data_IF_000809783273
#
_entry.id   IF_000809783273
#
_cell.length_a   1.000
_cell.length_b   1.000
_cell.length_c   1.000
_cell.angle_alpha   90.00
_cell.angle_beta   90.00
_cell.angle_gamma   90.00
#
_symmetry.space_group_name_H-M   'P 1'
#
loop_
_entity.id
_entity.type
_entity.pdbx_description
1 polymer ?
#
# COMPACT_ATOMS: atom_id res chain seq x y z
N UNK A 1 -4.54 -5.81 21.01
CA UNK A 1 -4.03 -6.37 19.80
C UNK A 1 -4.47 -5.49 18.62
N UNK A 2 -2.84 -4.89 18.08
CA UNK A 2 -2.45 -4.14 17.51
C UNK A 2 -2.87 -4.70 15.96
N UNK A 3 -3.19 -4.09 15.21
CA UNK A 3 -3.94 -4.19 13.82
C UNK A 3 -3.62 -3.38 12.64
N UNK A 4 -3.02 -3.98 11.65
CA UNK A 4 -2.64 -2.96 10.71
C UNK A 4 -4.26 -2.49 9.77
N UNK A 5 -3.68 -1.34 9.76
CA UNK A 5 -4.90 -0.43 9.07
C UNK A 5 -4.95 -0.55 7.14
N UNK A 6 -3.49 -1.12 6.85
CA UNK A 6 -3.81 -2.05 4.92
C UNK A 6 -4.86 -3.10 5.12
N UNK A 7 -5.34 -3.65 6.39
CA UNK A 7 -6.69 -4.61 6.08
C UNK A 7 -7.41 -4.16 6.79
N UNK A 8 -8.80 -4.12 6.23
CA UNK A 8 -10.09 -3.16 7.01
C UNK A 8 -10.43 -4.03 7.93
N UNK A 9 -11.09 -3.62 9.04
CA UNK A 9 -11.63 -4.38 10.45
C UNK A 9 -13.18 -5.14 9.51
N UNK A 10 -13.68 -4.07 8.83
CA UNK A 10 -14.69 -4.80 7.97
C UNK A 10 -14.19 -4.96 6.78
N UNK A 11 -14.85 -5.20 6.01
CA UNK A 11 -14.72 -5.49 4.08
C UNK A 11 -15.26 -3.79 4.22
N UNK A 12 -14.11 -3.33 3.34
CA UNK A 12 -14.28 -2.15 2.82
C UNK A 12 -15.45 -1.86 2.35
N UNK A 13 -15.44 -0.48 2.10
CA UNK A 13 -16.81 -0.29 1.26
C UNK A 13 -16.48 1.37 0.47
N UNK A 14 -14.99 1.48 0.64
CA UNK A 14 -14.41 2.95 0.01
C UNK A 14 -12.60 2.05 -0.17
N UNK A 15 -12.50 2.24 -1.73
CA UNK A 15 -11.35 2.13 -2.07
C UNK A 15 -10.64 3.74 -2.87
N UNK A 16 -9.24 3.86 -2.33
CA UNK A 16 -8.44 4.81 -3.04
C UNK A 16 -7.20 3.95 -3.78
N UNK A 17 -6.90 4.85 -4.56
CA UNK A 17 -6.53 3.97 -6.03
C UNK A 17 -6.15 5.23 -7.09
N UNK A 18 -5.08 4.45 -7.39
CA UNK A 18 -4.35 5.52 -8.72
C UNK A 18 -5.05 6.15 -9.85
N UNK A 19 -5.31 7.21 -9.82
CA UNK A 19 -6.14 7.72 -11.03
C UNK A 19 -6.11 7.62 -12.22
N UNK A 20 -5.05 7.35 -12.47
CA UNK A 20 -4.76 6.56 -14.13
C UNK A 20 -5.04 5.21 -14.31
N UNK A 21 -5.47 4.25 -13.46
CA UNK A 21 -6.18 2.72 -13.86
C UNK A 21 -6.82 2.77 -14.44
N UNK A 22 -6.52 1.67 -15.66
CA UNK A 22 -7.37 1.12 -16.79
C UNK A 22 -8.96 0.96 -16.65
N UNK A 23 -10.00 1.42 -17.25
CA UNK A 23 -11.11 1.41 -17.09
C UNK A 23 -11.85 0.48 -16.69
N UNK A 24 -11.03 -1.17 -17.17
CA UNK A 24 -11.59 -2.17 -16.91
C UNK A 24 -11.41 -2.08 -15.43
N UNK A 25 -10.70 -2.08 -14.55
CA UNK A 25 -10.39 -2.30 -13.34
C UNK A 25 -11.21 -1.17 -12.51
N UNK A 26 -11.18 -0.15 -13.05
CA UNK A 26 -12.78 1.00 -12.24
C UNK A 26 -14.41 0.28 -12.26
N UNK A 27 -14.19 -0.47 -13.51
CA UNK A 27 -15.54 -1.35 -14.11
C UNK A 27 -15.68 -2.53 -12.70
N UNK A 28 -14.90 -3.21 -12.94
CA UNK A 28 -14.81 -4.14 -11.96
C UNK A 28 -15.03 -3.91 -10.34
N UNK A 29 -14.18 -3.06 -9.79
CA UNK A 29 -13.82 -2.24 -8.62
C UNK A 29 -16.09 -1.67 -8.44
N UNK A 30 -16.56 -1.21 -9.46
CA UNK A 30 -17.74 -0.42 -9.35
C UNK A 30 -18.57 -1.83 -9.15
N UNK A 31 -18.48 -3.22 -9.48
CA UNK A 31 -19.48 -4.24 -10.07
C UNK A 31 -19.52 -4.63 -8.15
N UNK A 32 -18.36 -4.78 -7.96
CA UNK A 32 -17.93 -4.97 -5.89
C UNK A 32 -18.88 -3.51 -5.23
N UNK A 33 -19.65 -2.73 -5.79
CA UNK A 33 -20.29 -1.78 -5.03
C UNK A 33 -19.63 -0.76 -4.26
N UNK A 34 -18.53 -0.73 -4.48
CA UNK A 34 -17.04 0.26 -3.76
C UNK A 34 -17.69 1.63 -3.95
N UNK A 35 -17.24 2.43 -2.98
CA UNK A 35 -16.78 3.58 -3.38
C UNK A 35 -15.77 4.20 -3.52
N UNK A 36 -15.25 5.06 -5.20
CA UNK A 36 -13.53 4.61 -5.82
C UNK A 36 -13.40 6.05 -5.25
N UNK A 37 -12.05 6.71 -4.57
CA UNK A 37 -11.84 7.76 -4.59
C UNK A 37 -10.32 7.75 -5.51
N UNK A 38 -10.51 8.32 -6.84
CA UNK A 38 -9.25 7.97 -7.58
C UNK A 38 -8.21 8.96 -7.20
N UNK A 39 -7.33 8.57 -6.78
CA UNK A 39 -5.79 10.00 -6.55
C UNK A 39 -5.91 11.05 -7.92
N UNK A 40 -5.49 11.50 -7.36
CA UNK A 40 -4.60 12.89 -8.26
C UNK A 40 -2.90 13.27 -7.76
N UNK A 41 -2.55 13.72 -9.06
CA UNK A 41 -1.31 13.87 -9.53
C UNK A 41 -0.68 14.55 -8.20
N UNK A 42 0.41 14.29 -8.01
CA UNK A 42 1.52 14.99 -7.00
C UNK A 42 2.39 15.19 -8.11
N UNK A 43 2.54 16.39 -8.63
CA UNK A 43 3.34 17.42 -9.55
C UNK A 43 4.82 17.22 -9.25
N UNK A 44 5.17 17.25 -7.83
CA UNK A 44 6.18 17.35 -7.50
C UNK A 44 7.28 16.38 -7.43
N UNK A 45 6.54 15.03 -7.30
CA UNK A 45 7.36 13.42 -7.61
C UNK A 45 7.09 13.15 -8.85
N UNK A 46 7.96 12.29 -9.48
CA UNK A 46 8.07 11.56 -10.70
C UNK A 46 7.33 11.15 -11.50
N UNK A 47 6.85 11.32 -12.48
CA UNK A 47 5.69 10.64 -13.34
C UNK A 47 5.04 9.38 -12.89
N UNK A 48 6.42 8.15 -12.76
CA UNK A 48 5.73 6.52 -13.03
C UNK A 48 4.96 6.86 -11.59
N UNK A 49 5.32 7.21 -10.26
CA UNK A 49 4.66 6.92 -9.23
C UNK A 49 3.35 8.12 -8.81
N UNK A 50 3.73 9.59 -9.52
CA UNK A 50 2.66 10.84 -9.27
C UNK A 50 1.69 10.41 -8.96
N UNK A 51 1.01 9.07 -9.15
CA UNK A 51 -0.74 8.75 -8.84
C UNK A 51 -0.77 7.53 -7.72
N UNK A 52 0.36 7.32 -6.77
CA UNK A 52 0.53 6.22 -6.09
C UNK A 52 -0.47 6.51 -4.81
N UNK A 53 -1.25 5.85 -4.42
CA UNK A 53 -2.11 6.09 -2.70
C UNK A 53 -0.89 6.41 -1.85
N UNK A 54 0.06 5.14 -1.90
CA UNK A 54 1.14 4.89 -0.60
C UNK A 54 2.12 5.87 -0.76
N UNK A 55 2.57 6.72 -1.88
CA UNK A 55 3.34 7.38 -1.67
C UNK A 55 2.38 9.22 -1.29
N UNK A 56 1.67 9.09 -1.54
CA UNK A 56 1.47 10.25 -0.33
C UNK A 56 -0.42 10.43 0.46
N UNK A 57 -0.38 9.16 0.76
CA UNK A 57 -1.06 8.52 2.21
C UNK A 57 -0.46 7.69 2.42
N UNK A 58 -0.83 7.78 4.29
CA UNK A 58 -0.69 6.57 4.60
C UNK A 58 -2.22 6.37 6.03
N UNK A 59 -2.56 4.95 6.51
CA UNK A 59 -3.22 5.15 7.10
C UNK A 59 -2.59 4.80 8.29
N UNK A 60 -2.57 5.94 9.74
CA UNK A 60 -1.92 5.82 10.70
C UNK A 60 -2.88 4.57 11.67
N UNK A 61 -4.24 4.45 11.56
CA UNK A 61 -5.23 3.21 12.35
C UNK A 61 -6.47 3.58 11.05
N UNK A 62 -7.69 3.22 11.57
CA UNK A 62 -8.90 2.48 10.66
C UNK A 62 -9.44 3.66 10.04
N UNK A 63 -9.67 4.69 11.21
CA UNK A 63 -10.29 5.82 10.72
C UNK A 63 -9.22 7.64 10.56
N UNK A 64 -8.00 6.97 10.49
CA UNK A 64 -6.82 8.54 10.36
C UNK A 64 -6.15 8.12 9.71
N UNK A 65 -6.08 9.19 8.41
CA UNK A 65 -4.94 9.16 7.55
C UNK A 65 -4.09 10.26 6.94
N UNK A 66 -2.44 9.86 7.52
CA UNK A 66 -1.67 11.36 7.38
C UNK A 66 -1.57 11.21 5.85
N UNK A 67 -1.64 12.39 5.23
CA UNK A 67 -1.78 12.77 4.13
C UNK A 67 -0.58 14.04 3.52
N UNK A 68 0.37 13.41 2.60
CA UNK A 68 1.27 14.90 2.28
C UNK A 68 0.82 16.31 2.16
N UNK A 69 1.18 17.45 2.42
CA UNK A 69 0.64 18.73 1.92
C UNK A 69 1.03 19.18 0.68
N UNK A 70 1.39 17.86 -0.59
CA UNK A 70 1.38 18.01 -2.02
C UNK A 70 -0.10 18.09 -2.74
N UNK A 71 -1.02 17.36 -1.76
CA UNK A 71 -2.13 17.08 -2.16
C UNK A 71 -3.36 16.71 -1.17
N UNK A 72 -3.13 17.57 -0.11
CA UNK A 72 -4.14 17.59 0.99
C UNK A 72 -5.39 17.80 0.62
N UNK A 73 -5.43 19.27 0.27
CA UNK A 73 -7.12 19.83 0.19
C UNK A 73 -8.11 18.83 -0.59
N UNK A 74 -7.42 17.97 -1.64
CA UNK A 74 -7.88 17.37 -2.17
C UNK A 74 -8.45 16.05 -1.32
N UNK A 75 -7.51 15.26 -0.55
CA UNK A 75 -8.18 14.76 0.15
C UNK A 75 -9.19 14.98 1.30
N UNK A 76 -8.98 16.15 2.11
CA UNK A 76 -9.63 16.57 2.84
C UNK A 76 -11.24 17.14 2.05
N UNK A 77 -11.38 17.65 1.06
CA UNK A 77 -12.73 17.68 0.48
C UNK A 77 -13.32 16.25 0.45
N UNK A 78 -12.27 15.00 -0.92
CA UNK A 78 -12.80 13.95 -0.58
C UNK A 78 -12.96 12.86 0.13
N UNK A 79 -12.63 13.32 1.49
CA UNK A 79 -12.99 12.00 2.72
C UNK A 79 -13.72 12.83 4.07
N UNK A 80 -14.50 14.25 3.34
CA UNK A 80 -14.96 14.86 4.26
C UNK A 80 -16.48 14.36 4.90
N UNK A 81 -16.97 14.25 5.66
CA UNK A 81 -18.29 13.32 6.03
C UNK A 81 -17.97 12.17 6.43
N UNK A 82 -16.92 11.03 5.87
CA UNK A 82 -16.83 9.58 5.57
C UNK A 82 -16.60 9.40 6.67
N UNK A 83 -16.34 9.51 8.49
CA UNK A 83 -15.86 9.20 9.57
C UNK A 83 -14.44 9.00 9.33
N UNK A 84 -13.86 9.59 8.33
CA UNK A 84 -12.15 9.47 8.18
C UNK A 84 -11.48 10.64 8.65
N UNK A 85 -10.40 10.90 9.54
CA UNK A 85 -9.75 12.39 9.88
C UNK A 85 -8.72 11.95 9.06
N UNK A 86 -8.53 12.94 8.37
CA UNK A 86 -7.31 13.78 7.86
C UNK A 86 -6.41 14.47 8.65
N UNK A 87 -5.07 14.32 8.66
CA UNK A 87 -4.34 14.84 9.14
C UNK A 87 -2.91 15.42 7.82
N UNK A 88 -2.97 16.62 7.77
CA UNK A 88 -1.83 16.78 7.10
C UNK A 88 -0.63 16.82 7.52
N UNK A 89 0.33 16.23 6.81
CA UNK A 89 2.03 15.42 6.94
C UNK A 89 2.76 17.29 7.22
N UNK A 90 3.71 16.89 7.81
CA UNK A 90 4.83 18.03 8.08
C UNK A 90 6.17 17.99 6.40
N UNK A 91 6.33 17.06 5.93
CA UNK A 91 7.49 16.64 4.79
C UNK A 91 6.28 17.09 3.37
N UNK A 92 6.86 18.24 2.66
CA UNK A 92 6.41 18.20 0.85
C UNK A 92 7.19 17.24 0.50
N UNK A 93 6.79 16.87 -0.82
CA UNK A 93 7.19 15.51 -1.38
C UNK A 93 8.36 15.95 -2.83
N UNK A 94 9.56 15.69 -2.64
CA UNK A 94 9.83 16.33 -3.57
C UNK A 94 10.57 15.24 -4.70
N UNK A 95 11.22 15.38 -6.20
CA UNK A 95 10.83 14.92 -7.08
C UNK A 95 11.61 13.39 -7.10
N UNK A 96 13.14 13.66 -6.51
CA UNK A 96 13.90 12.69 -6.59
C UNK A 96 14.29 11.71 -5.03
N UNK A 97 14.75 10.41 -4.92
CA UNK A 97 14.91 9.64 -4.00
C UNK A 97 16.03 10.18 -3.09
N UNK A 98 16.15 10.53 -1.90
CA UNK A 98 14.63 10.06 -1.19
C UNK A 98 13.72 11.29 -0.73
N UNK A 99 13.57 12.04 -1.19
CA UNK A 99 12.40 13.27 -0.55
C UNK A 99 10.96 12.47 -1.37
N UNK A 100 11.12 11.71 -2.05
CA UNK A 100 9.59 11.40 -2.44
C UNK A 100 9.14 9.74 -1.80
N UNK A 101 9.38 9.30 -0.25
CA UNK A 101 9.41 8.02 0.25
C UNK A 101 8.42 8.52 1.54
N UNK A 102 8.29 10.17 1.79
CA UNK A 102 8.21 9.97 3.54
C UNK A 102 6.86 9.55 4.08
N UNK A 103 5.88 8.90 3.29
CA UNK A 103 4.79 8.24 3.47
C UNK A 103 4.56 7.06 3.41
N UNK A 104 5.58 6.30 2.40
CA UNK A 104 5.58 5.00 2.23
C UNK A 104 6.38 3.79 3.44
N UNK A 105 5.67 3.96 4.15
CA UNK A 105 6.04 2.96 5.52
C UNK A 105 5.22 1.77 5.38
N UNK A 106 6.07 0.75 5.40
CA UNK A 106 5.18 -0.68 5.52
C UNK A 106 4.85 -0.92 6.94
N UNK A 107 3.78 -1.89 6.91
CA UNK A 107 3.13 -2.13 8.15
C UNK A 107 3.15 -3.29 8.09
N UNK A 108 3.14 -3.99 9.46
CA UNK A 108 2.75 -5.16 9.54
C UNK A 108 2.71 -5.96 11.21
N UNK A 109 1.60 -6.08 11.68
CA UNK A 109 1.17 -5.99 13.04
C UNK A 109 1.23 -4.49 13.95
N UNK A 110 1.89 -4.76 14.94
CA UNK A 110 2.50 -3.89 15.40
C UNK A 110 3.51 -2.94 14.95
N UNK A 111 4.00 -3.47 13.83
CA UNK A 111 5.38 -2.73 13.04
C UNK A 111 5.18 -1.99 12.15
N UNK A 112 6.25 -0.65 12.11
CA UNK A 112 6.90 0.08 10.84
C UNK A 112 7.89 -0.24 10.50
N UNK A 113 7.81 -0.07 9.04
CA UNK A 113 9.04 -0.41 8.80
C UNK A 113 9.38 -0.02 7.20
N UNK A 114 10.62 0.92 7.18
CA UNK A 114 10.82 2.21 6.97
C UNK A 114 12.59 2.62 6.98
N UNK A 115 13.13 3.76 6.01
CA UNK A 115 13.78 4.57 6.41
C UNK A 115 13.50 5.79 7.16
N UNK A 116 13.38 5.66 8.51
CA UNK A 116 12.85 6.54 9.28
C UNK A 116 13.76 8.06 9.69
N UNK A 117 14.96 7.64 8.59
CA UNK A 117 15.80 9.10 8.37
C UNK A 117 14.74 10.18 7.69
N UNK A 118 14.07 9.16 6.47
CA UNK A 118 13.22 10.55 5.45
C UNK A 118 11.51 9.78 5.62
N UNK A 119 11.30 9.20 7.32
CA UNK A 119 10.12 9.27 7.68
C UNK A 119 9.48 10.81 7.86
N UNK A 120 8.28 11.31 7.20
CA UNK A 120 7.71 12.14 7.98
C UNK A 120 7.17 12.62 9.36
N UNK A 121 7.79 13.52 10.07
CA UNK A 121 7.91 13.73 11.67
C UNK A 121 6.67 13.32 12.31
N UNK A 122 5.73 13.53 11.47
CA UNK A 122 4.65 14.07 12.33
C UNK A 122 3.89 12.33 11.66
N UNK A 123 3.63 11.85 11.25
CA UNK A 123 3.61 10.06 10.48
C UNK A 123 4.35 9.51 11.66
N UNK A 124 5.86 9.55 11.96
CA UNK A 124 6.06 9.14 13.29
C UNK A 124 5.84 9.34 14.35
N UNK A 125 5.79 10.67 15.11
CA UNK A 125 4.82 10.83 16.47
C UNK A 125 3.53 9.90 16.37
N UNK A 126 2.41 9.81 15.21
CA UNK A 126 1.30 9.55 15.72
C UNK A 126 1.59 7.85 15.44
N UNK A 127 2.32 7.48 15.12
CA UNK A 127 2.79 5.72 14.67
C UNK A 127 2.98 4.81 15.98
N UNK A 128 4.16 6.59 16.80
CA UNK A 128 4.27 5.93 18.14
C UNK A 128 3.02 6.27 19.08
N UNK A 129 2.42 7.15 19.09
CA UNK A 129 1.07 7.24 19.85
C UNK A 129 0.10 5.89 19.71
N UNK A 130 -0.16 5.36 18.56
CA UNK A 130 -0.44 3.75 18.37
C UNK A 130 0.06 2.76 19.05
N UNK A 131 1.43 3.58 19.62
CA UNK A 131 1.87 1.82 20.06
C UNK A 131 3.45 0.97 19.20
N UNK A 132 3.14 1.99 17.52
CA UNK A 132 3.61 1.16 16.72
C UNK A 132 5.22 0.91 16.84
N UNK A 133 6.46 -0.05 16.97
CA UNK A 133 7.64 -0.45 16.88
C UNK A 133 8.30 0.11 15.35
N UNK A 134 9.53 0.46 15.59
CA UNK A 134 9.93 1.25 14.39
C UNK A 134 11.10 0.25 13.97
N UNK A 135 11.07 -0.57 12.79
CA UNK A 135 11.68 -1.45 12.14
C UNK A 135 12.59 -0.88 10.98
N UNK A 136 14.13 -0.54 11.51
CA UNK A 136 14.59 0.31 10.28
C UNK A 136 15.08 -0.71 8.92
N UNK A 137 14.82 -0.27 8.28
CA UNK A 137 15.45 -0.46 6.50
C UNK A 137 15.57 0.58 5.60
N UNK A 138 17.03 0.55 5.13
CA UNK A 138 17.53 1.65 4.32
C UNK A 138 16.40 1.65 2.80
N UNK A 139 15.35 0.37 2.25
CA UNK A 139 14.59 0.83 1.60
C UNK A 139 13.28 1.83 1.82
N UNK A 140 13.31 2.83 0.99
CA UNK A 140 12.77 3.26 1.51
C UNK A 140 11.34 3.79 0.51
N UNK A 141 10.78 2.48 -0.83
CA UNK A 141 9.56 2.32 -1.27
C UNK A 141 8.69 1.40 -0.30
N UNK A 142 9.01 0.95 0.97
CA UNK A 142 8.80 -0.08 1.68
C UNK A 142 7.59 -0.59 1.54
N UNK A 143 6.18 0.61 1.83
CA UNK A 143 5.11 -0.34 1.89
C UNK A 143 4.69 -0.44 0.05
N UNK A 144 5.64 0.07 -0.84
CA UNK A 144 5.11 -0.67 -2.25
C UNK A 144 5.53 -1.81 -2.32
N UNK A 145 7.04 -2.06 -1.60
CA UNK A 145 7.92 -3.67 -1.38
C UNK A 145 7.01 -4.87 -1.19
N UNK A 146 6.08 -4.59 -0.19
CA UNK A 146 5.66 -4.91 0.75
C UNK A 146 4.09 -5.77 0.57
N UNK A 147 4.00 -6.61 -0.02
CA UNK A 147 2.27 -6.93 -0.05
C UNK A 147 2.00 -7.85 1.34
N UNK A 148 0.95 -7.00 1.92
CA UNK A 148 0.77 -7.17 3.39
C UNK A 148 -0.28 -8.77 3.47
N UNK A 149 -0.10 -9.79 3.85
CA UNK A 149 -1.25 -10.88 3.41
C UNK A 149 -1.89 -10.77 4.54
N UNK A 150 -1.43 -11.01 6.20
CA UNK A 150 -2.15 -11.38 7.18
C UNK A 150 -1.73 -10.26 8.42
N UNK A 151 -2.04 -10.78 9.38
CA UNK A 151 -1.39 -9.70 11.29
C UNK A 151 0.53 -10.38 11.05
N UNK A 152 1.02 -11.15 10.73
CA UNK A 152 1.98 -11.78 10.54
C UNK A 152 2.92 -12.90 9.39
N UNK A 153 2.32 -11.83 8.27
CA UNK A 153 3.08 -12.55 6.67
C UNK A 153 3.05 -11.56 5.34
N UNK A 154 3.54 -11.63 5.21
CA UNK A 154 4.32 -10.55 4.08
C UNK A 154 4.37 -11.45 2.65
N UNK A 155 4.49 -11.05 1.92
CA UNK A 155 5.27 -11.04 0.06
C UNK A 155 5.95 -9.94 0.16
N UNK A 156 7.35 -10.38 -0.18
CA UNK A 156 8.45 -8.77 -1.05
C UNK A 156 9.29 -10.01 -2.21
N UNK A 157 9.73 -8.89 -2.74
CA UNK A 157 10.80 -8.97 -3.57
C UNK A 157 12.01 -8.73 -2.96
N UNK A 158 11.82 -7.68 -2.12
CA UNK A 158 13.07 -6.98 -1.10
C UNK A 158 14.23 -7.53 -0.13
N UNK A 159 14.95 -8.39 -0.52
CA UNK A 159 15.59 -9.18 0.65
C UNK A 159 16.45 -8.29 1.52
N UNK A 160 16.69 -7.14 2.19
CA UNK A 160 16.89 -6.79 2.94
C UNK A 160 15.71 -6.64 4.26
N UNK A 161 14.44 -6.42 3.01
CA UNK A 161 13.16 -6.41 4.02
C UNK A 161 13.18 -7.88 4.83
N UNK A 162 13.05 -8.86 3.38
CA UNK A 162 13.04 -10.40 4.20
C UNK A 162 13.58 -11.00 5.09
N UNK A 163 14.99 -10.74 5.33
CA UNK A 163 15.97 -11.07 6.21
C UNK A 163 15.39 -10.27 7.57
N UNK A 164 15.01 -8.76 7.58
CA UNK A 164 14.75 -8.00 9.01
C UNK A 164 13.71 -8.72 9.22
N UNK A 165 12.48 -9.02 8.54
CA UNK A 165 11.41 -9.28 8.95
C UNK A 165 11.48 -10.93 9.09
N UNK A 166 12.14 -12.26 8.89
CA UNK A 166 11.81 -13.13 9.33
C UNK A 166 12.86 -13.19 10.26
N UNK A 167 13.62 -12.39 11.12
CA UNK A 167 14.37 -12.73 12.10
C UNK A 167 13.30 -12.33 12.84
N UNK A 168 12.28 -11.48 12.88
CA UNK A 168 11.21 -11.43 13.76
C UNK A 168 10.33 -12.13 14.24
N UNK A 169 10.53 -13.40 13.09
CA UNK A 169 9.25 -14.62 13.49
C UNK A 169 8.21 -14.21 12.81
N UNK A 170 8.33 -13.21 11.27
CA UNK A 170 7.22 -13.33 10.64
C UNK A 170 7.61 -14.21 9.60
N UNK A 171 6.41 -14.37 9.30
CA UNK A 171 6.32 -15.91 7.57
C UNK A 171 6.22 -14.67 6.64
N UNK A 172 7.50 -15.00 5.94
CA UNK A 172 7.65 -14.10 4.60
C UNK A 172 8.20 -14.77 3.79
N UNK A 173 7.27 -14.84 2.36
CA UNK A 173 7.27 -14.98 1.08
C UNK A 173 8.35 -14.55 0.30
N UNK A 174 9.83 -14.49 0.41
CA UNK A 174 10.65 -14.26 -0.76
C UNK A 174 10.05 -14.43 -2.20
N UNK A 175 9.69 -13.45 -3.26
CA UNK A 175 9.94 -13.35 -4.48
C UNK A 175 10.71 -13.10 -5.39
N UNK A 176 10.86 -13.54 -6.90
CA UNK A 176 12.23 -13.02 -7.54
C UNK A 176 11.64 -10.90 -8.22
N UNK A 177 12.21 -10.65 -8.10
CA UNK A 177 11.98 -9.08 -8.55
C UNK A 177 11.73 -9.52 -9.96
N UNK A 178 10.83 -8.35 -10.65
CA UNK A 178 10.38 -8.05 -11.59
C UNK A 178 8.84 -8.38 -12.21
N UNK A 179 8.55 -8.82 -13.30
CA UNK A 179 7.32 -8.90 -14.02
C UNK A 179 6.64 -8.12 -13.55
N UNK A 180 5.84 -7.32 -13.18
CA UNK A 180 5.29 -6.28 -12.63
C UNK A 180 5.25 -4.94 -13.42
N UNK A 181 4.62 -4.22 -14.00
CA UNK A 181 4.58 -3.59 -14.80
C UNK A 181 4.46 -1.87 -14.27
N UNK A 182 5.30 -1.03 -14.29
CA UNK A 182 5.34 0.08 -14.01
C UNK A 182 6.00 1.04 -14.99
N UNK A 183 5.39 1.88 -16.02
CA UNK A 183 5.89 2.64 -16.44
C UNK A 183 6.65 3.58 -16.35
N UNK A 184 7.49 3.30 -17.02
CA UNK A 184 9.23 4.97 -16.79
C UNK A 184 10.00 3.45 -15.98
N UNK A 185 9.71 2.69 -15.61
CA UNK A 185 10.80 1.79 -14.61
C UNK A 185 11.26 0.18 -15.37
N UNK A 186 12.33 -0.09 -14.71
CA UNK A 186 12.57 -1.42 -15.16
C UNK A 186 10.88 -2.54 -14.86
N UNK A 187 10.72 -2.32 -13.62
CA UNK A 187 9.45 -3.10 -13.07
C UNK A 187 8.96 -2.39 -11.54
N UNK A 188 7.75 -2.71 -11.41
CA UNK A 188 7.03 -2.32 -10.24
C UNK A 188 7.14 -2.60 -8.90
N UNK A 189 6.43 -2.97 -7.75
CA UNK A 189 6.47 -3.94 -6.35
C UNK A 189 5.51 -4.31 -6.15
N UNK A 190 5.34 -5.48 -5.25
CA UNK A 190 4.60 -6.41 -5.41
C UNK A 190 3.07 -5.71 -4.48
N UNK A 191 4.04 -5.05 -3.21
CA UNK A 191 2.76 -4.40 -2.61
C UNK A 191 2.41 -3.47 -3.07
N UNK A 192 2.79 -2.77 -3.97
CA UNK A 192 2.32 -1.14 -4.80
C UNK A 192 1.18 -1.94 -5.71
N UNK A 193 1.18 -3.14 -6.61
CA UNK A 193 0.25 -3.48 -6.90
C UNK A 193 -1.19 -4.38 -6.56
N UNK A 194 -1.19 -4.16 -4.97
CA UNK A 194 -1.89 -4.97 -4.18
C UNK A 194 -2.89 -4.48 -3.00
N UNK A 195 -3.87 -4.81 -2.82
CA UNK A 195 -4.74 -4.36 -1.73
C UNK A 195 -5.41 -5.32 -0.41
N UNK A 196 -5.53 -4.88 0.72
CA UNK A 196 -6.62 -6.23 1.13
C UNK A 196 -8.30 -5.21 1.11
N UNK A 197 -9.12 -5.77 0.59
CA UNK A 197 -10.77 -5.78 1.07
C UNK A 197 -10.86 -6.00 2.53
N UNK A 198 -10.17 -6.89 3.11
CA UNK A 198 -11.01 -7.69 3.88
C UNK A 198 -9.76 -8.69 4.62
N UNK A 199 -10.17 -9.13 5.41
CA UNK A 199 -9.19 -10.10 6.27
C UNK A 199 -9.23 -11.34 5.43
N UNK A 200 -9.84 -11.69 4.17
CA UNK A 200 -10.58 -12.95 3.90
C UNK A 200 -9.78 -12.57 2.14
N UNK A 201 -10.23 -11.02 1.76
CA UNK A 201 -10.03 -10.59 0.32
C UNK A 201 -8.67 -9.64 -0.27
N UNK A 202 -8.13 -10.34 -1.06
CA UNK A 202 -6.98 -9.39 -1.58
C UNK A 202 -7.15 -8.88 -2.57
N UNK A 203 -7.07 -7.57 -3.25
CA UNK A 203 -6.92 -7.23 -4.94
C UNK A 203 -5.83 -6.93 -5.22
N UNK A 204 -5.73 -7.72 -6.38
CA UNK A 204 -4.46 -7.48 -7.60
C UNK A 204 -5.00 -6.46 -8.74
N UNK A 205 -3.65 -6.22 -8.99
CA UNK A 205 -4.64 -4.59 -9.88
C UNK A 205 -4.74 -5.79 -11.57
N UNK A 206 -3.73 -6.69 -11.55
CA UNK A 206 -3.85 -7.54 -12.80
C UNK A 206 -3.11 -9.14 -12.18
N UNK A 207 -2.72 -10.06 -13.36
CA UNK A 207 -2.83 -11.32 -13.51
C UNK A 207 -1.41 -11.61 -13.20
N UNK A 208 -0.57 -12.62 -12.60
CA UNK A 208 0.51 -12.93 -12.55
C UNK A 208 1.37 -14.22 -13.10
N UNK A 209 0.07 -14.52 -14.51
CA UNK A 209 0.42 -15.58 -15.42
C UNK A 209 1.81 -15.58 -15.66
N UNK A 210 2.46 -14.58 -15.43
CA UNK A 210 3.62 -14.33 -16.05
C UNK A 210 4.65 -14.58 -15.17
N UNK A 211 4.50 -13.93 -14.10
CA UNK A 211 5.62 -13.99 -12.92
C UNK A 211 6.12 -15.73 -12.61
N UNK A 212 7.28 -15.88 -12.38
CA UNK A 212 7.82 -17.25 -12.34
C UNK A 212 7.66 -17.97 -10.88
N UNK A 213 7.53 -17.29 -9.69
CA UNK A 213 6.89 -17.47 -8.35
C UNK A 213 5.43 -17.61 -8.12
N UNK A 214 4.30 -17.88 -9.49
CA UNK A 214 3.39 -17.16 -9.17
C UNK A 214 2.47 -18.67 -8.02
N UNK A 215 2.77 -20.11 -8.87
CA UNK A 215 2.34 -20.78 -7.99
C UNK A 215 2.93 -20.82 -6.11
N UNK A 216 4.33 -20.30 -6.27
CA UNK A 216 4.57 -19.89 -4.48
C UNK A 216 3.72 -18.83 -4.29
N UNK A 217 3.23 -17.91 -4.85
CA UNK A 217 2.59 -16.35 -4.14
C UNK A 217 0.74 -17.46 -4.03
N UNK A 218 0.48 -18.09 -4.90
CA UNK A 218 -1.20 -18.57 -4.86
C UNK A 218 -0.86 -19.42 -3.26
N UNK A 219 -0.31 -20.68 -3.32
CA UNK A 219 0.38 -21.27 -2.04
C UNK A 219 0.24 -20.72 -0.98
N UNK A 220 1.09 -19.66 -1.19
CA UNK A 220 0.76 -18.70 0.27
C UNK A 220 -0.17 -17.96 0.97
N UNK A 221 -0.82 -17.58 -0.39
CA UNK A 221 -2.15 -16.94 -0.28
C UNK A 221 -2.97 -17.66 0.10
N UNK A 222 -3.48 -19.40 -0.33
CA UNK A 222 -3.98 -20.54 0.20
C UNK A 222 -3.71 -20.80 1.74
N UNK A 223 -2.25 -20.48 2.45
CA UNK A 223 -1.83 -20.94 3.93
C UNK A 223 -2.58 -20.13 4.88
N UNK A 224 -3.24 -18.64 4.09
CA UNK A 224 -3.49 -17.43 4.71
C UNK A 224 -5.40 -17.58 4.47
N UNK A 225 -5.62 -18.59 3.80
CA UNK A 225 -7.09 -18.44 3.34
C UNK A 225 -7.74 -16.95 2.69
N UNK A 226 -6.62 -16.27 1.96
CA UNK A 226 -7.21 -15.31 1.19
C UNK A 226 -7.84 -15.84 -0.35
N UNK A 227 -8.82 -15.37 -0.37
CA UNK A 227 -9.60 -15.12 -1.68
C UNK A 227 -8.85 -14.17 -2.53
N UNK A 228 -8.48 -14.18 -3.81
CA UNK A 228 -8.15 -13.54 -4.85
C UNK A 228 -9.23 -12.92 -5.67
N UNK A 229 -9.16 -11.30 -5.64
CA UNK A 229 -9.93 -10.83 -6.32
C UNK A 229 -8.73 -10.28 -7.49
N UNK A 230 -9.05 -10.53 -8.35
CA UNK A 230 -8.54 -9.58 -9.74
C UNK A 230 -9.30 -8.67 -10.13
N UNK A 231 -8.67 -7.37 -10.03
CA UNK A 231 -9.45 -6.19 -10.91
C UNK A 231 -9.44 -6.25 -12.75
N UNK A 232 -8.13 -6.84 -12.89
CA UNK A 232 -7.99 -6.99 -13.95
C UNK A 232 -7.76 -8.48 -14.94
N UNK A 233 -7.80 -9.25 -15.75
CA UNK A 233 -7.19 -9.71 -16.82
C UNK A 233 -5.51 -9.51 -17.32
N UNK A 234 -5.40 -8.26 -17.37
CA UNK A 234 -3.92 -7.52 -17.73
C UNK A 234 -2.93 -8.20 -16.94
N UNK A 235 -1.79 -8.21 -17.47
CA UNK A 235 -0.35 -8.12 -16.32
C UNK A 235 -0.69 -7.02 -15.44
N UNK A 236 -0.16 -8.04 -13.93
CA UNK A 236 -0.02 -7.11 -13.35
C UNK A 236 0.85 -5.90 -13.16
N UNK A 237 0.14 -4.77 -12.66
CA UNK A 237 1.01 -3.04 -12.51
C UNK A 237 1.19 -2.95 -11.12
N UNK A 238 1.75 -1.75 -10.63
CA UNK A 238 1.94 -1.50 -9.37
C UNK A 238 1.53 -0.01 -9.70
N UNK A 239 0.65 0.23 -9.04
CA UNK A 239 -0.21 1.16 -8.71
C UNK A 239 -0.25 2.01 -7.46
N UNK A 240 0.37 2.05 -6.80
CA UNK A 240 0.73 2.57 -5.51
C UNK A 240 -0.05 2.33 -4.46
N UNK A 241 -0.31 0.75 -4.19
CA UNK A 241 -1.20 -0.06 -3.40
C UNK A 241 -2.59 0.65 -3.36
N UNK A 242 -3.65 -0.35 -3.58
CA UNK A 242 -4.87 -0.24 -3.41
C UNK A 242 -5.40 0.45 -1.72
N UNK A 243 -5.72 1.03 -1.62
CA UNK A 243 -6.04 1.56 0.55
C UNK A 243 -7.09 1.29 0.36
N UNK A 244 -7.59 0.16 0.58
CA UNK A 244 -9.11 0.52 1.42
C UNK A 244 -9.77 0.82 2.70
N UNK A 245 -11.00 1.49 2.89
CA UNK A 245 -11.45 2.10 4.19
C UNK A 245 -12.68 1.63 4.14
N UNK A 246 -12.80 1.32 5.57
CA UNK A 246 -14.83 1.42 5.83
C UNK A 246 -15.14 2.59 6.47
N UNK A 247 -15.69 3.40 5.78
CA UNK A 247 -16.59 4.88 5.71
C UNK A 247 -17.81 5.15 6.47
N UNK A 248 -17.98 5.67 6.97
CA UNK A 248 -19.72 5.60 7.73
C UNK A 248 -20.67 6.16 6.47
#
# INVERSE_FOLDING_TARGET
MSFNPFIPKNIGNTVIIDGRVPLEILDNLKKMNLNIIPTIECTEVSKPISYHPDIVIHPINYNTLVVAPNVFDYYEERLHGMGIKIIQGETELGKDYPEDIAYNVGRIGNLAIHNFKYTDEKLKYYLKKENVEFIHVNQGYAKCSMAIIGENSVITADYPIYIKLTKLGIDVLLVQPGYIELEGHTYGFIGGATGNLSKKDIMFSGKFDKHPDKEKVLNFLKKYKKRIVWLSNKKIMDIGTIISLYCQ
#
